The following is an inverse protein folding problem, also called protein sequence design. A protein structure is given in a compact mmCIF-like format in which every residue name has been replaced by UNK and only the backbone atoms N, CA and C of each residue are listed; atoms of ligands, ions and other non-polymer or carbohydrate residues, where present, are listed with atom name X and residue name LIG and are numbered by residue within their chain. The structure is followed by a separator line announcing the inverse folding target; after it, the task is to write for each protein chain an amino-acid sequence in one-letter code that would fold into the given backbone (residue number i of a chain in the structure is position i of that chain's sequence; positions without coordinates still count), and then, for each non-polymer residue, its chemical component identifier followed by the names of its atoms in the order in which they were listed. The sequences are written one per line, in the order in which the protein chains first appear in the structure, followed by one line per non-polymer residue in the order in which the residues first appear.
data_IF_501374816953
#
_entry.id   IF_501374816953
#
_cell.length_a   1.000
_cell.length_b   1.000
_cell.length_c   1.000
_cell.angle_alpha   90.00
_cell.angle_beta   90.00
_cell.angle_gamma   90.00
#
_symmetry.space_group_name_H-M   'P 1'
#
loop_
_entity.id
_entity.type
_entity.pdbx_description
1 polymer ?
#
# COMPACT_ATOMS: atom_id res chain seq x y z
N UNK A 1 -20.02 -1.71 13.55
CA UNK A 1 -19.05 -2.46 13.10
C UNK A 1 -18.39 -2.48 12.02
N UNK A 2 -19.11 -1.66 10.92
CA UNK A 2 -18.58 -1.32 9.54
C UNK A 2 -17.71 0.00 9.71
N UNK A 3 -18.56 0.79 10.05
CA UNK A 3 -18.10 2.32 10.17
C UNK A 3 -16.71 2.46 11.30
N UNK A 4 -16.41 1.73 12.12
CA UNK A 4 -15.37 1.46 12.94
C UNK A 4 -14.34 0.60 12.16
N UNK A 5 -14.58 -0.26 11.55
CA UNK A 5 -13.72 -0.94 10.65
C UNK A 5 -13.10 -0.04 9.63
N UNK A 6 -13.89 0.31 8.95
CA UNK A 6 -13.58 1.74 8.12
C UNK A 6 -12.59 2.73 8.52
N UNK A 7 -12.63 3.38 9.66
CA UNK A 7 -12.35 4.17 11.07
C UNK A 7 -11.10 3.80 11.54
N UNK A 8 -11.03 2.51 11.53
CA UNK A 8 -9.18 1.87 11.99
C UNK A 8 -8.65 1.58 10.85
N UNK A 9 -9.28 1.51 9.47
CA UNK A 9 -9.01 1.07 8.23
C UNK A 9 -7.75 2.59 7.38
N UNK A 10 -8.72 3.46 7.87
CA UNK A 10 -8.64 4.32 7.20
C UNK A 10 -7.08 5.21 7.67
N UNK A 11 -7.20 5.17 9.39
CA UNK A 11 -5.86 5.64 10.37
C UNK A 11 -4.90 4.62 9.83
N UNK A 12 -4.82 3.82 9.67
CA UNK A 12 -3.39 2.75 9.08
C UNK A 12 -3.52 3.30 7.78
N UNK A 13 -3.97 3.68 6.70
CA UNK A 13 -4.00 3.84 4.91
C UNK A 13 -3.28 5.13 5.20
N UNK A 14 -3.54 6.27 6.60
CA UNK A 14 -2.94 7.46 6.70
C UNK A 14 -1.28 7.31 6.75
N UNK A 15 -1.60 6.70 7.86
CA UNK A 15 -0.02 6.28 8.79
C UNK A 15 0.90 5.86 7.16
N UNK A 16 0.42 4.79 6.91
CA UNK A 16 0.96 4.12 6.33
C UNK A 16 1.87 4.63 4.52
N UNK A 17 0.83 5.84 4.36
CA UNK A 17 0.91 6.61 3.35
C UNK A 17 2.14 7.83 3.85
N UNK A 18 1.44 8.12 4.83
CA UNK A 18 2.97 9.39 5.71
C UNK A 18 3.99 8.67 5.58
N UNK A 19 4.28 7.57 6.14
CA UNK A 19 5.65 6.83 6.11
C UNK A 19 6.30 6.23 4.55
N UNK A 20 5.25 6.08 3.21
CA UNK A 20 5.63 5.58 2.58
C UNK A 20 6.19 6.77 1.51
N UNK A 21 5.32 8.13 2.14
CA UNK A 21 5.70 9.33 1.09
C UNK A 21 7.00 10.20 1.83
N UNK A 22 7.73 9.86 3.29
CA UNK A 22 8.45 10.83 3.47
C UNK A 22 9.89 9.75 3.01
N UNK A 23 9.62 8.47 3.44
CA UNK A 23 11.02 7.82 2.99
C UNK A 23 11.41 7.57 1.40
N UNK A 24 9.95 7.61 0.60
CA UNK A 24 10.30 7.62 -1.17
C UNK A 24 10.83 9.30 -1.53
N UNK A 25 10.17 10.26 -0.64
CA UNK A 25 9.97 11.39 -1.12
C UNK A 25 11.55 12.30 -0.35
N UNK A 26 11.75 12.02 0.04
CA UNK A 26 13.07 12.10 1.26
C UNK A 26 14.46 11.39 -0.33
N UNK A 27 14.60 10.79 -0.64
CA UNK A 27 15.32 10.36 -2.09
C UNK A 27 15.44 11.00 -3.01
N UNK A 28 13.96 11.39 -3.53
CA UNK A 28 14.01 12.57 -4.48
C UNK A 28 12.60 12.88 -4.55
N UNK A 29 12.22 13.78 -5.13
CA UNK A 29 10.45 14.07 -5.31
C UNK A 29 9.89 13.54 -6.14
N UNK A 30 10.71 12.95 -7.14
CA UNK A 30 10.04 12.22 -8.40
C UNK A 30 10.02 10.65 -8.47
N UNK A 31 10.88 9.93 -7.40
CA UNK A 31 10.96 8.60 -6.67
C UNK A 31 9.96 7.32 -7.17
N UNK A 32 8.92 8.25 -7.07
CA UNK A 32 7.43 6.87 -7.52
C UNK A 32 7.76 7.09 -9.49
N UNK A 33 8.42 7.33 -9.74
CA UNK A 33 8.86 7.10 -11.22
C UNK A 33 10.62 6.87 -11.59
N UNK A 34 11.03 6.93 -10.47
CA UNK A 34 12.23 6.05 -10.75
C UNK A 34 12.35 4.73 -10.70
N UNK A 35 12.81 4.03 -11.65
CA UNK A 35 12.87 2.41 -11.95
C UNK A 35 13.80 1.56 -11.18
N UNK A 36 15.03 2.51 -10.74
CA UNK A 36 16.07 1.62 -9.92
C UNK A 36 15.41 1.29 -7.90
N UNK A 37 14.37 2.05 -7.82
CA UNK A 37 13.67 1.58 -6.66
C UNK A 37 12.74 0.33 -6.93
N UNK A 38 12.11 -0.15 -8.13
CA UNK A 38 11.62 -1.30 -8.50
C UNK A 38 12.17 -2.29 -8.78
N UNK A 39 11.59 -3.26 -8.30
CA UNK A 39 12.02 -5.19 -8.32
C UNK A 39 12.40 -5.36 -9.68
N UNK A 40 12.86 -5.83 -10.69
CA UNK A 40 13.12 -6.19 -11.87
C UNK A 40 12.29 -6.97 -12.12
N UNK A 41 11.52 -8.01 -11.25
CA UNK A 41 10.63 -8.91 -12.26
C UNK A 41 9.34 -8.42 -12.34
N UNK A 42 8.84 -6.64 -11.73
CA UNK A 42 7.62 -5.77 -11.60
C UNK A 42 7.61 -5.13 -13.05
N UNK A 43 9.41 -4.99 -13.82
CA UNK A 43 9.67 -3.60 -14.52
C UNK A 43 9.77 -5.07 -16.00
N UNK A 44 10.33 -5.81 -16.05
CA UNK A 44 10.17 -6.67 -17.07
C UNK A 44 9.51 -8.04 -16.81
N UNK A 45 8.46 -8.32 -17.04
CA UNK A 45 7.78 -9.62 -16.58
C UNK A 45 7.57 -10.11 -17.65
N UNK A 46 6.99 -11.02 -18.15
CA UNK A 46 6.38 -11.85 -19.38
C UNK A 46 5.64 -11.53 -19.41
N UNK A 47 4.54 -10.98 -18.87
CA UNK A 47 3.17 -10.23 -18.88
C UNK A 47 3.20 -8.92 -19.45
N UNK A 48 3.18 -8.36 -20.72
CA UNK A 48 2.43 -7.56 -21.04
C UNK A 48 1.09 -6.62 -21.19
N UNK A 49 1.32 -5.23 -20.69
CA UNK A 49 1.59 -4.56 -20.05
C UNK A 49 2.65 -5.35 -18.88
N UNK A 50 3.88 -4.73 -17.81
CA UNK A 50 4.07 -4.99 -16.91
C UNK A 50 3.70 -4.49 -15.65
N UNK A 51 3.51 -5.21 -14.53
CA UNK A 51 3.06 -4.48 -13.63
C UNK A 51 3.29 -3.14 -13.09
N UNK A 52 4.45 -2.83 -13.23
CA UNK A 52 5.04 -1.49 -13.25
C UNK A 52 4.35 -0.15 -14.48
N UNK A 53 4.29 -0.86 -15.71
CA UNK A 53 3.58 0.04 -16.78
C UNK A 53 2.54 0.44 -16.23
N UNK A 54 1.53 -0.94 -16.23
CA UNK A 54 -0.22 -1.10 -15.82
C UNK A 54 0.17 0.20 -14.50
N UNK A 55 0.91 0.32 -13.25
CA UNK A 55 0.52 1.03 -12.18
C UNK A 55 0.98 2.85 -12.54
N UNK A 56 1.79 2.34 -13.77
CA UNK A 56 2.66 3.99 -14.12
C UNK A 56 1.05 4.86 -15.06
N UNK A 57 0.69 4.04 -15.75
CA UNK A 57 -0.82 4.32 -16.37
C UNK A 57 -1.85 4.03 -15.44
N UNK A 58 -1.90 4.08 -14.71
CA UNK A 58 -3.39 4.07 -13.62
C UNK A 58 -2.71 5.31 -12.59
N UNK A 59 -1.39 5.83 -12.16
CA UNK A 59 -0.74 7.02 -11.72
C UNK A 59 -1.33 8.47 -12.33
N UNK A 60 -0.36 8.16 -13.50
CA UNK A 60 -0.39 9.29 -14.58
C UNK A 60 -2.75 9.84 -15.10
N UNK A 61 -3.15 8.67 -15.02
CA UNK A 61 -4.04 9.11 -15.21
C UNK A 61 -5.02 9.45 -13.38
N UNK A 62 -4.64 9.18 -13.05
CA UNK A 62 -5.09 9.67 -11.43
C UNK A 62 -4.79 11.33 -11.40
N UNK A 63 -3.19 11.43 -11.60
CA UNK A 63 -3.09 13.25 -11.77
C UNK A 63 -3.80 13.64 -12.86
N UNK A 64 -3.71 13.27 -13.84
CA UNK A 64 -4.65 13.27 -15.17
C UNK A 64 -6.30 13.87 -14.66
N UNK A 65 -6.48 13.17 -14.07
CA UNK A 65 -8.13 13.20 -13.80
C UNK A 65 -8.69 13.55 -12.37
N UNK A 66 -7.68 14.47 -11.19
CA UNK A 66 -7.41 14.98 -10.53
C UNK A 66 -7.95 16.16 -10.62
N UNK A 67 -9.49 16.98 -9.96
CA UNK A 67 -9.93 18.23 -9.69
C UNK A 67 -9.02 18.91 -8.73
N UNK A 68 -8.25 18.90 -7.79
CA UNK A 68 -8.42 19.17 -6.67
C UNK A 68 -7.17 20.13 -6.72
N UNK A 69 -7.49 21.60 -6.59
CA UNK A 69 -6.54 22.70 -6.66
C UNK A 69 -4.96 22.44 -6.53
N UNK A 70 -4.50 21.91 -5.50
CA UNK A 70 -3.13 21.73 -5.50
C UNK A 70 -2.37 20.73 -6.68
N UNK A 71 -2.97 19.88 -6.72
CA UNK A 71 -2.72 19.17 -8.22
C UNK A 71 -2.40 19.97 -9.43
N UNK A 72 -3.71 20.78 -9.69
CA UNK A 72 -3.74 21.85 -10.79
C UNK A 72 -2.58 22.82 -10.96
N UNK A 73 -2.25 23.64 -9.66
CA UNK A 73 -1.34 24.18 -9.46
C UNK A 73 0.06 23.82 -9.29
N UNK A 74 0.41 22.37 -9.17
CA UNK A 74 1.85 22.14 -9.13
C UNK A 74 2.03 21.48 -10.48
N UNK A 75 0.88 21.27 -11.30
CA UNK A 75 0.99 20.71 -13.02
C UNK A 75 1.41 22.22 -13.50
N UNK A 76 1.04 23.17 -13.39
CA UNK A 76 0.88 24.45 -13.94
C UNK A 76 2.36 25.15 -13.76
N UNK A 77 3.12 25.11 -12.24
CA UNK A 77 4.12 25.84 -11.73
C UNK A 77 5.58 25.23 -12.13
N UNK A 78 5.20 23.21 -11.97
CA UNK A 78 6.38 22.24 -12.31
C UNK A 78 6.21 21.00 -13.05
N UNK A 79 7.68 20.94 -13.47
CA UNK A 79 7.76 19.99 -14.49
C UNK A 79 7.23 18.48 -14.05
N UNK A 80 6.95 18.16 -12.43
CA UNK A 80 6.44 17.28 -11.80
C UNK A 80 5.86 17.67 -10.79
N UNK A 81 5.13 16.40 -9.99
CA UNK A 81 4.39 16.38 -8.67
C UNK A 81 5.20 15.87 -7.81
N UNK A 82 6.04 16.76 -6.71
CA UNK A 82 6.53 15.54 -5.61
C UNK A 82 5.89 14.75 -4.88
N UNK A 83 6.60 13.84 -4.53
CA UNK A 83 5.90 12.42 -3.89
C UNK A 83 4.63 13.04 -2.80
N UNK A 84 4.68 13.49 -2.13
CA UNK A 84 4.43 14.20 -0.81
C UNK A 84 2.45 14.54 -1.60
N UNK A 85 2.96 15.15 -2.47
CA UNK A 85 1.53 15.50 -3.26
C UNK A 85 1.07 14.67 -3.88
N UNK A 86 1.36 13.93 -4.76
CA UNK A 86 1.55 12.52 -5.47
C UNK A 86 0.78 11.54 -5.09
N UNK A 87 1.11 11.48 -3.65
CA UNK A 87 0.67 10.69 -2.50
C UNK A 87 -1.01 10.44 -2.47
N UNK A 88 -0.98 11.81 -2.40
CA UNK A 88 -3.06 12.38 -1.55
C UNK A 88 -3.75 11.47 -3.05
N UNK A 89 -3.31 11.54 -4.07
CA UNK A 89 -3.91 10.69 -5.38
C UNK A 89 -4.10 9.63 -5.54
N UNK A 90 -3.50 8.95 -4.49
CA UNK A 90 -3.68 7.88 -4.59
C UNK A 90 -4.73 6.95 -3.65
N UNK A 91 -5.56 5.62 -4.16
CA UNK A 91 -6.38 5.08 -2.70
C UNK A 91 -5.25 4.29 -2.52
N UNK A 92 -5.87 3.76 -1.54
CA UNK A 92 -4.98 2.63 -0.86
C UNK A 92 -4.80 1.33 -1.57
N UNK A 93 -5.15 0.81 -2.52
CA UNK A 93 -5.11 -0.61 -3.64
C UNK A 93 -3.88 0.29 -4.66
N UNK A 94 -3.94 1.54 -5.02
CA UNK A 94 -2.69 1.73 -5.71
C UNK A 94 -1.29 2.03 -4.93
N UNK A 95 -2.10 2.42 -3.44
CA UNK A 95 -0.46 2.81 -2.97
C UNK A 95 0.20 1.50 -2.25
N UNK A 96 -0.56 0.41 -1.56
CA UNK A 96 -0.52 -1.14 -1.61
C UNK A 96 0.49 -1.51 -3.00
N UNK A 97 0.09 -1.26 -4.06
CA UNK A 97 0.83 -2.24 -5.05
C UNK A 97 2.35 -1.07 -5.32
N UNK A 98 2.03 0.05 -4.69
CA UNK A 98 3.39 0.33 -4.94
C UNK A 98 4.20 0.38 -4.35
N UNK A 99 3.79 0.17 -3.23
CA UNK A 99 4.86 -1.17 -1.65
C UNK A 99 5.09 -2.29 -2.20
N UNK A 100 4.30 -3.00 -2.84
CA UNK A 100 4.33 -4.29 -3.65
C UNK A 100 5.44 -4.17 -4.54
N UNK A 101 5.60 -3.90 -5.06
CA UNK A 101 6.68 -3.15 -6.12
C UNK A 101 8.25 -3.11 -6.08
N UNK A 102 8.02 -2.21 -4.74
CA UNK A 102 9.58 -1.78 -4.10
C UNK A 102 10.44 -2.62 -4.40
N UNK A 103 11.39 -2.45 -4.39
CA UNK A 103 12.73 -3.24 -3.94
C UNK A 103 13.44 -3.72 -2.28
N UNK A 104 13.63 -4.90 -2.23
CA UNK A 104 13.81 -5.44 -0.49
C UNK A 104 14.48 -3.79 0.26
N UNK A 105 15.29 -3.34 -0.18
CA UNK A 105 15.66 -2.29 -0.10
C UNK A 105 14.97 -1.17 0.80
N UNK A 106 13.95 -0.87 -0.43
CA UNK A 106 13.09 0.57 0.39
C UNK A 106 11.80 -0.30 1.24
N UNK A 107 11.38 -1.32 0.44
CA UNK A 107 10.94 -2.56 2.12
C UNK A 107 10.63 -1.93 2.90
N UNK A 108 12.64 -2.81 3.02
CA UNK A 108 13.26 -2.46 4.44
C UNK A 108 13.27 -1.43 5.61
N UNK A 109 13.64 -0.13 4.55
CA UNK A 109 13.30 1.15 5.46
C UNK A 109 11.87 1.62 5.87
N UNK A 110 11.09 0.83 4.88
CA UNK A 110 9.37 1.55 5.83
C UNK A 110 9.35 0.34 6.38
N UNK A 111 9.63 -0.76 7.15
CA UNK A 111 9.64 -1.86 7.80
C UNK A 111 10.43 -1.29 9.03
N UNK A 112 11.14 -0.88 9.19
CA UNK A 112 11.71 -0.20 9.81
C UNK A 112 11.26 0.68 10.74
N UNK A 113 10.30 1.66 10.11
CA UNK A 113 10.19 3.00 10.38
C UNK A 113 8.43 2.35 11.35
N UNK A 114 8.03 1.24 10.87
CA UNK A 114 6.91 0.02 11.19
C UNK A 114 7.24 -0.16 12.80
N UNK A 115 8.28 -0.45 13.03
CA UNK A 115 8.89 -1.72 14.23
C UNK A 115 9.40 -2.99 13.42
N UNK A 116 8.94 -3.01 12.56
CA UNK A 116 9.05 -4.62 11.82
C UNK A 116 10.56 -5.01 11.36
N UNK A 117 10.87 -5.94 12.04
CA UNK A 117 12.10 -6.34 11.71
C UNK A 117 12.60 -6.38 9.92
N UNK A 118 13.86 -6.54 9.38
CA UNK A 118 13.80 -6.53 7.83
C UNK A 118 13.60 -7.77 7.57
N UNK A 119 13.42 -8.23 6.25
CA UNK A 119 13.04 -9.52 5.50
C UNK A 119 11.66 -9.52 5.87
N UNK A 120 11.09 -8.97 6.15
CA UNK A 120 9.10 -9.35 6.58
C UNK A 120 8.60 -8.24 5.29
N UNK A 121 9.22 -8.16 4.48
CA UNK A 121 8.62 -7.17 3.19
C UNK A 121 7.27 -7.99 2.91
N UNK A 122 7.40 -9.40 2.46
CA UNK A 122 6.53 -10.29 2.06
C UNK A 122 5.22 -10.22 2.92
N UNK A 123 5.28 -10.09 4.36
CA UNK A 123 4.76 -10.21 5.39
C UNK A 123 3.47 -8.76 5.18
N UNK A 124 4.52 -7.52 5.60
CA UNK A 124 3.44 -6.30 5.26
C UNK A 124 2.88 -6.41 3.72
N UNK A 125 3.68 -6.37 2.56
CA UNK A 125 2.86 -6.96 1.39
C UNK A 125 1.47 -7.50 1.74
N UNK A 126 1.02 -8.44 2.29
CA UNK A 126 0.12 -9.96 2.11
C UNK A 126 -0.62 -8.62 3.01
N UNK A 127 -0.61 -8.48 4.26
CA UNK A 127 -1.31 -6.96 5.05
C UNK A 127 -2.41 -6.30 4.44
N UNK A 128 -1.16 -5.24 3.52
CA UNK A 128 -1.91 -4.57 2.80
C UNK A 128 -2.78 -5.03 1.65
N UNK A 129 -2.56 -6.00 1.68
CA UNK A 129 -3.58 -6.73 0.38
C UNK A 129 -4.80 -7.34 0.71
N UNK A 130 -4.44 -7.62 2.02
CA UNK A 130 -5.82 -8.11 2.95
C UNK A 130 -6.82 -7.16 3.09
N UNK A 131 -5.59 -5.78 3.58
CA UNK A 131 -6.62 -4.50 4.43
C UNK A 131 -7.15 -4.19 3.07
N UNK A 132 -7.01 -4.02 2.11
CA UNK A 132 -7.63 -3.59 0.66
C UNK A 132 -8.75 -4.55 0.12
N UNK A 133 -8.71 -5.58 0.30
CA UNK A 133 -10.06 -6.46 0.37
C UNK A 133 -10.63 -6.23 1.53
N UNK A 134 -10.61 -6.16 1.81
CA UNK A 134 -11.47 -5.70 3.23
C UNK A 134 -11.75 -4.45 3.70
N UNK A 135 -11.35 -3.66 3.21
CA UNK A 135 -11.73 -1.97 2.63
C UNK A 135 -13.13 -2.27 1.63
N UNK A 136 -12.69 -3.09 0.55
CA UNK A 136 -13.64 -2.94 -0.79
C UNK A 136 -14.75 -3.85 0.29
N UNK A 137 -14.78 -4.58 1.04
CA UNK A 137 -15.87 -5.61 1.20
C UNK A 137 -16.96 -4.48 2.05
N UNK A 138 -16.17 -3.84 3.00
CA UNK A 138 -16.52 -2.70 3.70
C UNK A 138 -17.76 -1.77 3.07
N UNK A 139 -17.02 -1.18 1.76
CA UNK A 139 -17.61 -0.35 0.89
C UNK A 139 -18.83 -0.88 0.27
N UNK A 140 -18.78 -1.97 -0.18
CA UNK A 140 -19.70 -2.79 -0.63
C UNK A 140 -20.91 -3.58 -0.04
N UNK A 141 -21.06 -2.92 1.33
CA UNK A 141 -22.02 -3.69 1.95
C UNK A 141 -21.85 -5.07 2.59
N UNK A 142 -21.08 -5.72 2.18
CA UNK A 142 -20.63 -7.28 2.05
C UNK A 142 -20.94 -7.70 3.61
N UNK A 143 -21.10 -8.69 3.69
CA UNK A 143 -21.15 -9.11 5.07
C UNK A 143 -19.72 -10.18 5.57
N UNK A 144 -19.32 -9.02 6.52
CA UNK A 144 -17.58 -8.98 7.33
C UNK A 144 -17.32 -10.30 7.33
N UNK A 145 -17.84 -10.69 8.72
CA UNK A 145 -17.70 -11.97 9.24
C UNK A 145 -18.01 -13.60 8.68
N UNK A 146 -17.46 -14.53 8.84
CA UNK A 146 -17.04 -16.01 8.38
C UNK A 146 -17.09 -16.10 7.07
N UNK A 147 -16.42 -14.87 6.62
CA UNK A 147 -15.53 -15.02 4.93
C UNK A 147 -14.25 -14.81 5.42
N UNK A 148 -13.58 -15.97 4.22
CA UNK A 148 -11.87 -16.37 4.29
C UNK A 148 -11.23 -14.97 4.39
N UNK A 149 -10.65 -14.94 4.68
CA UNK A 149 -9.12 -13.93 4.03
C UNK A 149 -8.43 -14.21 2.86
N UNK A 150 -8.74 -13.06 1.87
CA UNK A 150 -8.36 -12.96 0.36
C UNK A 150 -7.19 -12.16 0.38
N UNK A 151 -6.05 -12.10 0.55
CA UNK A 151 -4.92 -13.13 0.70
C UNK A 151 -5.02 -13.49 2.33
N UNK A 152 -5.26 -14.72 2.16
CA UNK A 152 -5.01 -15.87 4.08
C UNK A 152 -3.27 -14.77 5.07
N UNK A 153 -3.88 -14.49 6.05
CA UNK A 153 -2.92 -13.23 6.99
C UNK A 153 -1.63 -14.30 6.83
N UNK A 154 -0.40 -13.65 6.86
CA UNK A 154 0.77 -14.17 6.94
C UNK A 154 1.04 -13.90 9.09
N UNK A 155 1.83 -15.21 9.52
CA UNK A 155 2.15 -14.49 11.11
C UNK A 155 3.13 -13.91 10.99
N UNK A 156 3.50 -13.17 11.56
CA UNK A 156 5.01 -12.27 12.06
C UNK A 156 5.07 -13.08 13.32
N UNK A 157 6.70 -12.87 13.24
CA UNK A 157 7.25 -14.07 14.69
C UNK A 157 7.84 -12.25 15.26
N UNK A 158 6.61 -11.68 16.23
CA UNK A 158 7.37 -10.53 16.89
C UNK A 158 6.36 -10.58 18.45
N UNK A 159 7.17 -10.40 19.55
CA UNK A 159 6.57 -10.93 20.93
C UNK A 159 4.94 -10.24 20.52
N UNK A 160 4.85 -8.96 20.59
CA UNK A 160 3.16 -8.34 20.63
C UNK A 160 2.68 -9.45 19.93
N UNK A 161 2.75 -9.97 18.67
CA UNK A 161 1.48 -10.45 18.28
C UNK A 161 1.62 -12.72 18.45
N UNK A 162 2.79 -12.79 19.36
CA UNK A 162 2.52 -13.83 19.91
C UNK A 162 2.23 -13.73 21.67
N UNK A 163 1.87 -12.94 21.72
CA UNK A 163 1.09 -12.35 23.33
C UNK A 163 -0.52 -12.70 22.87
N UNK A 164 -1.08 -12.22 21.71
CA UNK A 164 -2.02 -12.33 21.18
C UNK A 164 -2.60 -13.53 21.25
N UNK A 165 -1.73 -14.86 21.06
CA UNK A 165 -2.38 -16.28 21.08
C UNK A 165 -3.39 -16.49 20.17
N UNK A 166 -3.50 -16.22 19.03
CA UNK A 166 -4.21 -16.28 17.78
C UNK A 166 -4.42 -17.45 17.13
N UNK A 167 -5.82 -18.40 16.85
CA UNK A 167 -5.56 -19.58 16.84
C UNK A 167 -5.55 -19.24 15.21
N UNK A 168 -4.83 -20.52 14.79
CA UNK A 168 -4.62 -20.89 13.42
C UNK A 168 -6.32 -20.64 12.68
N UNK A 169 -7.35 -20.47 12.92
CA UNK A 169 -8.36 -20.08 12.31
C UNK A 169 -8.57 -18.55 12.13
N UNK A 170 -7.38 -17.87 12.79
CA UNK A 170 -8.00 -16.66 12.80
C UNK A 170 -7.37 -15.57 11.60
N UNK A 171 -6.29 -16.51 11.16
CA UNK A 171 -5.09 -16.16 10.16
C UNK A 171 -5.94 -16.56 8.42
N UNK A 172 -6.95 -17.21 8.70
CA UNK A 172 -8.12 -17.82 8.04
C UNK A 172 -9.05 -17.35 7.57
N UNK A 173 -9.60 -16.68 8.48
CA UNK A 173 -10.57 -16.32 8.45
C UNK A 173 -11.06 -15.00 9.53
N UNK A 174 -12.00 -14.06 8.83
CA UNK A 174 -12.39 -12.71 9.82
C UNK A 174 -13.40 -13.53 10.89
N UNK A 175 -13.19 -13.79 11.74
CA UNK A 175 -13.98 -14.19 13.01
C UNK A 175 -13.69 -12.75 13.94
N UNK A 176 -15.05 -12.20 14.56
CA UNK A 176 -15.74 -10.91 15.40
C UNK A 176 -15.78 -11.60 16.61
#
# INVERSE_FOLDING_TARGET
MRLLMMDALERIEVFIRSIIAHEMGAIHPLSYRHDEHINPSQRQNKKEPSPRKKWMDKQDSKIESSKDDFIKWHKAEYEGIPFWVVVETWDFGLMSKYYAMLNGKHQDTILSKLGISKGNGPILRNWLSAMNVLRNRCAHHSRIWNKNNEPKLKKLDHEYFNTLNLEESAYNKCTV
#
